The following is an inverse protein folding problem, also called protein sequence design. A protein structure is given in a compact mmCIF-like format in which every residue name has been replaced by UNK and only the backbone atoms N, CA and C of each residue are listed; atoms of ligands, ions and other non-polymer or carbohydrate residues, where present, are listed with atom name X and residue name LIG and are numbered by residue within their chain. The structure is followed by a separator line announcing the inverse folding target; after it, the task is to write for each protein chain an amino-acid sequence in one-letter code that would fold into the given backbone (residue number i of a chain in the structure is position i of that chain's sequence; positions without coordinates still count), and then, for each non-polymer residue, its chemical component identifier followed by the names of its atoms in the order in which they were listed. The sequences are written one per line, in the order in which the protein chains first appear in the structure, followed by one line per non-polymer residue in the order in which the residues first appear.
data_IF_798482942008
#
_entry.id   IF_798482942008
#
_cell.length_a   1.000
_cell.length_b   1.000
_cell.length_c   1.000
_cell.angle_alpha   90.00
_cell.angle_beta   90.00
_cell.angle_gamma   90.00
#
_symmetry.space_group_name_H-M   'P 1'
#
loop_
_entity.id
_entity.type
_entity.pdbx_description
1 polymer ?
#
# COMPACT_ATOMS: atom_id res chain seq x y z
N UNK A 1 -28.21 -19.84 17.22
CA UNK A 1 -26.98 -20.47 16.37
C UNK A 1 -25.70 -19.38 15.96
N UNK A 2 -24.45 -20.02 16.39
CA UNK A 2 -23.52 -19.20 16.05
C UNK A 2 -23.15 -19.12 14.82
N UNK A 3 -22.83 -17.79 13.78
CA UNK A 3 -22.54 -17.31 12.77
C UNK A 3 -21.71 -18.05 11.84
N UNK A 4 -21.89 -18.82 11.46
CA UNK A 4 -20.67 -19.92 10.42
C UNK A 4 -20.28 -18.58 9.22
N UNK A 5 -19.73 -18.07 9.19
CA UNK A 5 -18.80 -17.18 8.40
C UNK A 5 -18.34 -16.16 8.66
N UNK A 6 -17.22 -15.46 7.36
CA UNK A 6 -16.37 -13.97 7.90
C UNK A 6 -17.48 -13.50 7.96
N UNK A 7 -17.68 -12.20 9.46
CA UNK A 7 -18.08 -11.57 10.00
C UNK A 7 -18.31 -10.27 8.57
N UNK A 8 -19.33 -9.57 8.16
CA UNK A 8 -19.49 -8.68 6.58
C UNK A 8 -18.26 -7.51 7.90
N UNK A 9 -17.73 -7.50 6.69
CA UNK A 9 -16.61 -6.38 6.72
C UNK A 9 -17.67 -5.07 6.22
N UNK A 10 -17.99 -4.01 7.20
CA UNK A 10 -18.60 -2.54 7.26
C UNK A 10 -17.56 -1.84 6.47
N UNK A 11 -18.29 -1.76 5.09
CA UNK A 11 -17.67 -0.76 4.27
C UNK A 11 -17.50 0.43 5.34
N UNK A 12 -16.35 0.98 5.49
CA UNK A 12 -15.66 2.32 5.56
C UNK A 12 -15.97 3.50 4.92
N UNK A 13 -17.19 3.86 4.84
CA UNK A 13 -17.44 5.23 4.14
C UNK A 13 -16.80 6.23 5.18
N UNK A 14 -15.88 6.61 4.36
CA UNK A 14 -14.89 8.05 4.64
C UNK A 14 -15.39 9.78 4.06
N UNK A 15 -15.87 10.25 4.49
CA UNK A 15 -15.80 11.99 4.31
C UNK A 15 -14.39 12.09 4.06
N UNK A 16 -13.98 12.86 2.95
CA UNK A 16 -12.60 13.35 2.72
C UNK A 16 -12.58 14.88 3.05
N UNK A 17 -11.60 15.28 3.37
CA UNK A 17 -10.93 16.67 4.08
C UNK A 17 -11.66 17.78 3.49
N UNK A 18 -12.03 18.89 3.47
CA UNK A 18 -12.60 19.80 2.87
C UNK A 18 -11.60 20.54 1.85
N UNK A 19 -11.66 20.83 0.60
CA UNK A 19 -11.06 20.98 -0.40
C UNK A 19 -11.55 22.89 -0.89
N UNK A 20 -10.91 23.47 -0.31
CA UNK A 20 -11.04 25.05 -1.15
C UNK A 20 -10.38 25.73 -2.40
N UNK A 21 -11.29 25.66 -2.68
CA UNK A 21 -11.88 26.11 -4.42
C UNK A 21 -10.67 27.13 -4.65
N UNK A 22 -10.03 27.06 -5.62
CA UNK A 22 -9.28 28.17 -6.63
C UNK A 22 -9.81 28.59 -7.49
N UNK A 23 -9.59 29.94 -7.75
CA UNK A 23 -10.47 30.33 -9.59
C UNK A 23 -9.38 29.95 -10.45
N UNK A 24 -10.04 29.65 -11.35
CA UNK A 24 -9.75 28.85 -12.75
C UNK A 24 -8.79 27.79 -12.18
N UNK A 25 -8.70 26.80 -11.17
CA UNK A 25 -8.40 25.28 -11.08
C UNK A 25 -9.14 24.70 -11.43
N UNK A 26 -8.73 23.47 -11.91
CA UNK A 26 -9.98 22.31 -12.04
C UNK A 26 -9.54 20.77 -11.37
N UNK A 27 -7.92 20.82 -11.11
CA UNK A 27 -7.34 19.23 -10.23
C UNK A 27 -7.14 20.41 -8.91
N UNK A 28 -7.33 19.04 -7.98
CA UNK A 28 -7.09 19.47 -6.60
C UNK A 28 -6.68 17.92 -5.65
N UNK A 29 -5.84 18.09 -4.77
CA UNK A 29 -5.38 17.27 -4.23
C UNK A 29 -6.57 16.51 -2.95
N UNK A 30 -7.01 15.45 -3.11
CA UNK A 30 -7.84 14.52 -1.91
C UNK A 30 -6.94 14.23 -0.72
N UNK A 31 -7.83 14.67 0.27
CA UNK A 31 -6.93 14.12 1.46
C UNK A 31 -7.86 13.49 2.43
N UNK A 32 -7.52 12.67 3.43
CA UNK A 32 -8.27 12.06 4.83
C UNK A 32 -7.75 12.01 5.88
N UNK A 33 -7.57 12.70 6.72
CA UNK A 33 -7.10 13.37 7.88
C UNK A 33 -5.41 13.72 7.80
N UNK A 34 -5.41 14.73 6.83
CA UNK A 34 -4.55 15.49 6.09
C UNK A 34 -3.20 14.40 5.47
N UNK A 35 -3.68 13.13 5.31
CA UNK A 35 -3.34 12.16 4.75
C UNK A 35 -3.39 12.62 2.86
N UNK A 36 -2.77 11.88 2.20
CA UNK A 36 -3.06 11.90 0.68
C UNK A 36 -3.66 10.58 0.64
N UNK A 37 -5.37 10.72 0.01
CA UNK A 37 -6.41 9.88 -0.44
C UNK A 37 -6.10 9.33 -1.65
N UNK A 38 -6.10 8.18 -1.92
CA UNK A 38 -6.08 7.52 -3.55
C UNK A 38 -7.39 6.80 -3.37
N UNK A 39 -8.67 7.02 -4.20
CA UNK A 39 -9.44 5.63 -4.89
C UNK A 39 -8.64 4.93 -5.68
N UNK A 40 -9.29 3.77 -5.88
CA UNK A 40 -8.57 3.04 -6.89
C UNK A 40 -9.30 3.70 -8.67
N UNK A 41 -10.81 4.18 -8.12
CA UNK A 41 -11.39 4.84 -9.56
C UNK A 41 -12.54 6.05 -8.71
N UNK A 42 -12.79 6.81 -10.16
CA UNK A 42 -13.79 8.01 -9.73
C UNK A 42 -15.18 7.16 -9.59
N UNK A 43 -15.70 6.09 -9.53
CA UNK A 43 -16.66 5.77 -9.61
C UNK A 43 -17.08 4.97 -7.97
N UNK A 44 -15.81 5.38 -7.25
CA UNK A 44 -15.70 5.50 -5.70
C UNK A 44 -15.81 6.21 -4.97
N UNK A 45 -15.97 7.63 -5.66
CA UNK A 45 -16.38 8.84 -4.83
C UNK A 45 -18.29 9.22 -4.76
N UNK A 46 -18.35 9.59 -3.91
CA UNK A 46 -19.32 10.51 -4.70
C UNK A 46 -19.25 12.20 -3.94
N UNK A 47 -19.12 12.78 -4.91
CA UNK A 47 -18.99 14.22 -4.99
C UNK A 47 -20.02 15.23 -5.00
N UNK A 48 -20.04 16.11 -4.42
CA UNK A 48 -20.57 17.52 -4.65
C UNK A 48 -20.14 18.66 -4.74
N UNK A 49 -20.48 19.58 -6.04
CA UNK A 49 -20.16 20.66 -5.95
C UNK A 49 -21.49 21.51 -5.94
N UNK A 50 -21.63 22.71 -5.55
CA UNK A 50 -22.67 23.66 -5.18
C UNK A 50 -24.12 22.87 -5.07
N UNK A 51 -24.24 21.89 -4.33
CA UNK A 51 -25.04 21.47 -3.90
C UNK A 51 -25.48 20.13 -4.90
N UNK A 52 -24.90 19.87 -5.69
CA UNK A 52 -25.23 19.00 -7.15
C UNK A 52 -23.96 17.87 -7.46
N UNK A 53 -24.71 16.59 -7.55
CA UNK A 53 -23.73 15.72 -7.69
C UNK A 53 -22.87 15.36 -8.89
N UNK A 54 -21.76 15.19 -8.96
CA UNK A 54 -21.11 15.31 -10.06
C UNK A 54 -21.05 13.92 -10.68
N UNK A 55 -21.08 13.49 -11.76
CA UNK A 55 -20.84 12.13 -12.35
C UNK A 55 -19.49 11.74 -12.49
N UNK A 56 -19.28 10.68 -12.15
CA UNK A 56 -17.96 10.53 -12.57
C UNK A 56 -17.29 9.96 -13.98
N UNK A 57 -16.40 10.39 -14.20
CA UNK A 57 -15.74 9.85 -15.20
C UNK A 57 -16.00 11.05 -16.49
N UNK A 58 -17.11 11.94 -16.15
CA UNK A 58 -17.82 12.41 -16.98
C UNK A 58 -17.77 14.20 -16.60
N UNK A 59 -18.00 14.56 -15.44
CA UNK A 59 -17.72 15.43 -14.51
C UNK A 59 -16.32 15.60 -14.17
N UNK A 60 -15.91 14.98 -13.44
CA UNK A 60 -14.66 14.36 -13.12
C UNK A 60 -13.70 13.24 -13.33
N UNK A 61 -12.37 13.24 -12.90
CA UNK A 61 -11.64 12.18 -12.74
C UNK A 61 -10.67 11.99 -11.78
N UNK A 62 -10.04 10.98 -11.78
CA UNK A 62 -8.86 10.55 -10.67
C UNK A 62 -7.87 9.87 -11.44
N UNK A 63 -6.63 10.73 -10.61
CA UNK A 63 -5.04 9.91 -10.85
C UNK A 63 -4.51 10.10 -9.78
N UNK A 64 -4.13 8.96 -9.10
CA UNK A 64 -3.91 9.00 -7.93
C UNK A 64 -4.29 9.62 -6.64
N UNK A 65 -3.89 10.42 -6.06
CA UNK A 65 -4.78 11.51 -4.89
C UNK A 65 -5.27 12.49 -5.56
N UNK A 66 -5.22 12.82 -6.93
CA UNK A 66 -6.00 13.87 -7.93
C UNK A 66 -7.14 14.06 -7.98
N UNK A 67 -8.18 14.62 -7.85
CA UNK A 67 -9.53 14.57 -8.64
C UNK A 67 -9.40 16.07 -9.76
N UNK A 68 -10.12 15.75 -10.75
CA UNK A 68 -9.43 16.57 -11.94
C UNK A 68 -11.26 17.00 -12.11
N UNK A 69 -12.05 18.36 -12.34
CA UNK A 69 -12.92 18.18 -12.73
C UNK A 69 -12.85 18.48 -14.42
N UNK A 70 -14.00 18.55 -14.78
CA UNK A 70 -13.84 18.72 -16.62
C UNK A 70 -13.98 20.14 -16.69
N UNK A 71 -14.20 21.26 -15.99
CA UNK A 71 -14.32 22.25 -16.12
C UNK A 71 -13.56 22.86 -14.82
N UNK A 72 -12.62 24.08 -15.24
CA UNK A 72 -12.10 25.07 -13.85
C UNK A 72 -13.14 25.18 -12.97
N UNK A 73 -12.89 25.22 -11.57
CA UNK A 73 -14.16 25.85 -10.63
C UNK A 73 -13.56 27.46 -10.38
N UNK A 74 -14.63 28.44 -10.30
CA UNK A 74 -14.45 30.05 -10.05
C UNK A 74 -14.62 29.89 -8.94
N UNK A 75 -14.21 31.56 -8.51
CA UNK A 75 -14.64 31.82 -7.34
C UNK A 75 -16.02 31.93 -7.17
N UNK A 76 -16.47 31.36 -6.00
CA UNK A 76 -17.60 31.16 -5.37
C UNK A 76 -18.34 29.42 -5.73
N UNK A 77 -17.30 29.08 -6.17
CA UNK A 77 -17.56 27.85 -6.43
C UNK A 77 -17.85 26.52 -5.32
N UNK A 78 -18.17 25.82 -4.64
CA UNK A 78 -17.93 25.23 -3.67
C UNK A 78 -18.05 23.29 -3.57
N UNK A 79 -16.92 23.10 -3.23
CA UNK A 79 -16.88 21.57 -3.03
C UNK A 79 -17.25 21.39 -1.41
N UNK A 80 -18.97 21.20 -1.44
CA UNK A 80 -19.55 20.52 -0.56
C UNK A 80 -18.82 19.13 -0.09
N UNK A 81 -18.71 17.78 -0.29
CA UNK A 81 -18.15 17.16 -0.06
C UNK A 81 -17.14 16.10 -1.01
N UNK A 82 -16.57 15.32 -0.16
CA UNK A 82 -16.41 13.84 -1.23
C UNK A 82 -16.69 13.20 0.03
N UNK A 83 -17.31 12.25 -0.31
CA UNK A 83 -17.37 10.70 0.07
C UNK A 83 -16.91 9.47 -0.53
N UNK A 84 -15.40 9.08 -0.37
CA UNK A 84 -15.34 7.45 -0.42
C UNK A 84 -15.83 6.72 0.09
N UNK A 85 -16.41 5.56 -1.07
CA UNK A 85 -17.72 4.87 -0.74
C UNK A 85 -16.16 3.34 -0.34
N UNK A 86 -16.57 2.65 0.25
CA UNK A 86 -15.02 1.51 1.15
C UNK A 86 -15.24 0.75 0.08
N UNK A 87 -13.95 -0.07 0.04
CA UNK A 87 -13.58 -1.02 -1.35
C UNK A 87 -14.03 -2.08 -0.45
N UNK A 88 -15.06 -2.77 -1.59
CA UNK A 88 -15.47 -3.82 -1.45
C UNK A 88 -14.69 -4.74 -2.35
N UNK A 89 -13.28 -5.71 -1.35
CA UNK A 89 -12.58 -6.25 -1.79
C UNK A 89 -11.54 -5.81 -3.10
N UNK A 90 -10.70 -5.01 -2.44
CA UNK A 90 -9.58 -5.18 -2.84
C UNK A 90 -8.61 -6.51 -2.95
N UNK A 91 -8.38 -6.78 -4.11
CA UNK A 91 -7.19 -8.23 -4.07
C UNK A 91 -5.93 -6.86 -4.00
N UNK A 92 -5.27 -7.28 -3.27
CA UNK A 92 -4.05 -6.52 -3.25
C UNK A 92 -3.26 -7.29 -4.10
N UNK A 93 -3.16 -6.81 -5.22
CA UNK A 93 -1.85 -7.13 -6.08
C UNK A 93 -0.55 -6.99 -5.30
N UNK A 94 0.02 -8.09 -5.11
CA UNK A 94 1.85 -8.12 -4.65
C UNK A 94 1.98 -7.85 -5.74
N UNK A 95 3.07 -6.49 -5.88
CA UNK A 95 4.07 -6.46 -6.78
C UNK A 95 5.42 -7.19 -6.27
N UNK A 96 5.85 -7.85 -7.85
CA UNK A 96 6.99 -8.48 -7.69
C UNK A 96 8.06 -8.20 -6.74
N UNK A 97 8.55 -8.15 -5.53
CA UNK A 97 9.19 -8.05 -4.58
C UNK A 97 9.08 -7.21 -3.45
N UNK A 98 7.67 -7.20 -3.82
CA UNK A 98 6.97 -6.35 -2.62
C UNK A 98 7.29 -6.91 -0.80
N UNK A 99 6.91 -8.10 -1.24
CA UNK A 99 7.32 -8.72 0.63
C UNK A 99 8.83 -9.65 0.73
N UNK A 100 9.15 -8.28 1.02
CA UNK A 100 10.57 -8.63 1.81
C UNK A 100 10.51 -9.35 2.89
N UNK A 101 11.66 -9.51 3.63
CA UNK A 101 12.04 -10.72 4.53
C UNK A 101 11.67 -9.89 6.02
N UNK A 102 11.52 -8.38 6.05
CA UNK A 102 10.94 -7.94 7.38
C UNK A 102 9.05 -8.09 6.85
N UNK A 103 8.30 -8.20 5.98
CA UNK A 103 7.16 -8.36 5.65
C UNK A 103 6.51 -9.34 5.70
N UNK A 104 7.15 -10.50 5.92
CA UNK A 104 7.55 -12.27 6.32
C UNK A 104 7.24 -12.28 7.81
N UNK A 105 6.42 -12.74 8.56
CA UNK A 105 6.20 -13.63 9.78
C UNK A 105 6.90 -14.26 10.40
N UNK A 106 7.94 -14.51 11.02
CA UNK A 106 8.75 -15.99 11.83
C UNK A 106 8.00 -17.04 11.58
N UNK A 107 6.77 -17.17 11.67
CA UNK A 107 5.88 -18.63 11.88
C UNK A 107 5.81 -19.12 10.49
N UNK A 108 5.91 -17.95 9.05
CA UNK A 108 5.78 -18.57 7.95
C UNK A 108 6.79 -19.65 7.77
N UNK A 109 7.73 -19.49 7.74
CA UNK A 109 9.28 -20.56 7.86
C UNK A 109 8.74 -21.73 8.56
N UNK A 110 8.15 -21.94 9.31
CA UNK A 110 8.03 -23.16 10.06
C UNK A 110 7.26 -24.57 8.94
N UNK A 111 6.75 -24.36 7.91
CA UNK A 111 6.29 -25.42 6.96
C UNK A 111 7.07 -25.63 5.75
N UNK A 112 7.77 -24.78 5.52
CA UNK A 112 8.80 -25.03 4.33
C UNK A 112 9.65 -26.13 4.23
N UNK A 113 9.18 -27.66 3.99
CA UNK A 113 10.22 -28.75 4.06
C UNK A 113 11.36 -28.54 3.53
N UNK A 114 11.24 -27.32 2.40
CA UNK A 114 12.60 -27.59 1.20
C UNK A 114 12.84 -25.91 1.66
N UNK A 115 14.09 -25.68 2.29
CA UNK A 115 14.74 -24.25 1.41
C UNK A 115 15.79 -24.18 0.59
N UNK A 116 15.81 -22.96 0.31
CA UNK A 116 16.72 -22.75 -1.07
C UNK A 116 17.45 -21.55 -0.61
N UNK A 117 19.01 -21.84 -0.37
CA UNK A 117 19.81 -20.52 -0.29
C UNK A 117 20.74 -20.57 -1.35
N UNK A 118 21.20 -19.46 -1.85
CA UNK A 118 21.92 -19.25 -2.69
C UNK A 118 23.83 -19.35 -2.07
N UNK A 119 24.26 -20.34 -3.31
CA UNK A 119 25.84 -20.87 -3.00
C UNK A 119 27.15 -19.97 -3.03
N UNK A 120 26.64 -18.46 -2.81
CA UNK A 120 27.73 -17.63 -3.02
C UNK A 120 27.06 -16.09 -2.29
N UNK A 121 27.69 -15.16 -1.06
CA UNK A 121 27.06 -14.32 -0.64
C UNK A 121 27.69 -13.38 -1.56
N UNK A 122 27.22 -12.45 -2.00
CA UNK A 122 27.29 -11.39 -3.26
C UNK A 122 26.73 -9.99 -2.13
N UNK A 123 26.56 -9.76 -0.87
CA UNK A 123 26.72 -8.71 -0.44
C UNK A 123 26.76 -8.60 1.20
N UNK A 124 27.13 -7.71 1.78
CA UNK A 124 27.68 -7.45 3.00
C UNK A 124 26.64 -8.12 4.40
N UNK A 125 26.97 -9.19 4.87
CA UNK A 125 26.37 -9.84 6.06
C UNK A 125 26.80 -9.88 7.34
N UNK A 126 26.24 -9.76 8.53
CA UNK A 126 26.39 -9.92 10.04
C UNK A 126 25.31 -10.57 10.52
N UNK A 127 26.37 -11.20 11.07
CA UNK A 127 25.05 -12.56 12.44
C UNK A 127 25.47 -11.88 13.51
N UNK A 128 24.27 -11.17 14.30
CA UNK A 128 24.57 -11.10 15.23
C UNK A 128 24.93 -11.59 16.48
N UNK A 129 25.24 -11.19 17.78
CA UNK A 129 25.65 -11.99 19.15
C UNK A 129 24.16 -13.13 19.89
N UNK A 130 22.92 -12.89 18.90
CA UNK A 130 21.93 -13.28 19.24
C UNK A 130 20.83 -13.79 18.52
N UNK A 131 21.75 -14.10 17.49
CA UNK A 131 21.42 -14.94 15.74
C UNK A 131 21.75 -16.20 15.68
N UNK A 132 21.36 -16.91 15.49
CA UNK A 132 21.62 -18.34 15.16
C UNK A 132 21.53 -18.69 13.29
N UNK A 133 22.55 -18.77 12.33
CA UNK A 133 22.48 -18.44 10.80
C UNK A 133 22.64 -19.91 10.15
N UNK A 134 22.18 -20.78 9.27
CA UNK A 134 22.52 -21.90 8.95
C UNK A 134 22.45 -21.30 7.21
N UNK A 135 23.49 -22.43 6.52
CA UNK A 135 23.43 -22.28 5.36
C UNK A 135 23.84 -24.07 4.84
N UNK A 136 22.67 -24.62 4.06
CA UNK A 136 23.13 -25.65 2.92
C UNK A 136 23.80 -25.99 2.44
N UNK A 137 24.86 -26.81 1.96
CA UNK A 137 25.76 -26.90 0.98
C UNK A 137 27.16 -26.31 0.53
N UNK A 138 27.72 -26.25 -0.47
CA UNK A 138 28.66 -25.06 -0.24
C UNK A 138 28.54 -23.92 -0.29
N UNK A 139 29.41 -23.02 0.33
CA UNK A 139 29.22 -21.37 0.40
C UNK A 139 30.29 -20.79 0.08
N UNK A 140 30.14 -19.97 -0.70
CA UNK A 140 31.26 -19.36 -1.72
C UNK A 140 31.34 -17.90 -0.91
N UNK A 141 31.69 -17.06 -0.42
CA UNK A 141 32.02 -15.20 -0.12
C UNK A 141 32.63 -14.74 -1.47
N UNK A 142 31.37 -13.75 -2.42
CA UNK A 142 31.95 -13.23 -3.23
C UNK A 142 33.37 -12.13 -3.03
N UNK A 143 33.77 -11.52 -4.26
CA UNK A 143 35.08 -10.54 -3.86
C UNK A 143 34.79 -9.78 -3.59
N UNK A 144 35.32 -9.07 -2.74
CA UNK A 144 34.92 -7.93 -1.92
C UNK A 144 33.37 -8.06 -0.62
N UNK A 145 33.25 -9.03 -0.73
CA UNK A 145 32.35 -9.24 0.25
C UNK A 145 33.12 -9.76 1.45
N UNK A 146 31.68 -9.36 2.79
CA UNK A 146 32.05 -9.38 3.91
C UNK A 146 31.00 -9.94 4.65
N UNK A 147 31.79 -11.89 5.20
CA UNK A 147 30.52 -11.79 6.26
C UNK A 147 31.32 -11.95 7.52
N UNK A 148 30.36 -10.68 8.83
CA UNK A 148 30.52 -10.60 10.05
C UNK A 148 30.08 -11.73 11.08
N UNK A 149 30.44 -12.60 11.89
CA UNK A 149 30.02 -13.18 12.50
C UNK A 149 30.05 -13.44 13.89
N UNK A 150 29.17 -12.28 14.48
CA UNK A 150 29.43 -12.30 16.54
C UNK A 150 27.96 -13.35 16.90
N UNK A 151 27.10 -14.08 16.25
CA UNK A 151 26.54 -15.12 16.93
C UNK A 151 27.03 -16.29 16.23
N UNK A 152 26.13 -17.24 15.50
CA UNK A 152 26.26 -19.12 15.59
C UNK A 152 26.02 -19.13 14.34
N UNK A 153 27.48 -19.08 13.32
CA UNK A 153 26.85 -19.61 11.75
C UNK A 153 27.23 -21.31 11.50
N UNK A 154 26.36 -22.04 11.08
CA UNK A 154 26.63 -23.35 10.53
C UNK A 154 26.30 -23.91 9.04
N UNK A 155 27.25 -24.59 8.91
CA UNK A 155 27.35 -24.72 7.55
C UNK A 155 26.86 -26.26 7.13
N UNK A 156 25.99 -27.12 7.11
CA UNK A 156 25.42 -28.31 7.00
C UNK A 156 25.44 -28.88 5.33
#
# INVERSE_FOLDING_TARGET
MPYIGIAPSSGHFKKLDGITVVNGQAAYTMQYSSANFKPATAEQLIVSVNGVIQAPNDAYTVSGSTITFSENLVTGDVIDFIVALGEVGNTVTLVDGSVDINKMSSSIMKNNAIRVNDTTLTSNVTIAADENAMVAGAFTIGSGVTLTINGTFTVV
#
